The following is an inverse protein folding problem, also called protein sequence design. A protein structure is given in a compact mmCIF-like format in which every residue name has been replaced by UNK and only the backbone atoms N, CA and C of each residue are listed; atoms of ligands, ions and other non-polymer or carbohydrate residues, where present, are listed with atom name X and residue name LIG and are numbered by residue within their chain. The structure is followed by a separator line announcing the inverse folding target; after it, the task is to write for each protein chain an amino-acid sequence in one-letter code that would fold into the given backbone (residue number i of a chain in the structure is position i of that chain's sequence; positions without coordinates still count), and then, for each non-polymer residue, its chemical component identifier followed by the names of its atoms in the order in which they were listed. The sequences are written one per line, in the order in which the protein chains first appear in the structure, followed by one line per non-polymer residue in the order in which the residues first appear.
data_IF_541064322272
#
_entry.id   IF_541064322272
#
_cell.length_a   1.000
_cell.length_b   1.000
_cell.length_c   1.000
_cell.angle_alpha   90.00
_cell.angle_beta   90.00
_cell.angle_gamma   90.00
#
_symmetry.space_group_name_H-M   'P 1'
#
loop_
_entity.id
_entity.type
_entity.pdbx_description
1 polymer ?
#
# COMPACT_ATOMS: atom_id res chain seq x y z
N UNK A 1 13.51 -13.08 7.22
CA UNK A 1 12.09 -13.97 7.50
C UNK A 1 11.35 -12.43 7.99
N UNK A 2 10.46 -11.89 7.00
CA UNK A 2 9.73 -10.63 6.59
C UNK A 2 9.45 -10.29 7.90
N UNK A 3 9.53 -8.60 8.59
CA UNK A 3 8.74 -8.51 9.54
C UNK A 3 7.19 -8.26 9.64
N UNK A 4 6.27 -8.17 11.38
CA UNK A 4 5.37 -8.42 10.59
C UNK A 4 4.20 -7.60 9.77
N UNK A 5 4.84 -6.47 9.47
CA UNK A 5 4.31 -5.93 8.25
C UNK A 5 4.02 -6.07 6.61
N UNK A 6 5.27 -6.88 6.70
CA UNK A 6 6.00 -7.58 5.30
C UNK A 6 5.97 -6.48 4.70
N UNK A 7 6.86 -5.25 5.24
CA UNK A 7 7.96 -4.14 4.53
C UNK A 7 9.09 -4.78 4.69
N UNK A 8 9.85 -5.00 5.93
CA UNK A 8 10.95 -5.32 6.40
C UNK A 8 11.77 -6.54 5.24
N UNK A 9 12.92 -5.74 4.96
CA UNK A 9 13.84 -6.52 3.94
C UNK A 9 14.84 -7.39 4.41
N UNK A 10 15.28 -7.18 5.98
CA UNK A 10 15.86 -7.73 6.57
C UNK A 10 15.29 -7.29 8.17
N UNK A 11 15.94 -8.59 9.28
CA UNK A 11 15.66 -8.30 11.01
C UNK A 11 17.44 -9.02 11.50
N UNK A 12 17.51 -8.07 12.04
CA UNK A 12 18.86 -8.62 12.96
C UNK A 12 18.43 -9.49 13.66
N UNK A 13 19.15 -10.72 14.57
CA UNK A 13 18.98 -11.37 15.76
C UNK A 13 20.43 -10.71 16.69
N UNK A 14 20.07 -10.13 17.39
CA UNK A 14 21.04 -10.03 18.84
C UNK A 14 20.83 -10.96 20.09
N UNK A 15 21.84 -12.11 20.30
CA UNK A 15 21.41 -13.03 21.49
C UNK A 15 21.69 -12.12 22.19
N UNK A 16 21.42 -12.15 23.74
CA UNK A 16 21.27 -10.92 25.28
C UNK A 16 21.26 -12.09 26.36
N UNK A 17 21.57 -11.64 27.35
CA UNK A 17 21.68 -12.90 28.73
C UNK A 17 19.88 -13.05 28.85
N UNK A 18 19.03 -12.09 27.90
CA UNK A 18 17.52 -12.11 28.74
C UNK A 18 17.01 -13.25 27.63
N UNK A 19 17.79 -13.24 26.44
CA UNK A 19 16.70 -13.67 25.33
C UNK A 19 17.31 -13.02 24.05
N UNK A 20 16.81 -13.81 22.42
CA UNK A 20 17.35 -13.28 21.28
C UNK A 20 16.55 -12.27 20.93
N UNK A 21 16.84 -10.68 20.88
CA UNK A 21 16.32 -9.56 20.28
C UNK A 21 16.26 -9.37 18.88
N UNK A 22 14.75 -9.97 18.60
CA UNK A 22 15.12 -10.13 16.96
C UNK A 22 14.29 -8.57 16.31
N UNK A 23 14.89 -7.65 15.59
CA UNK A 23 15.18 -6.27 15.26
C UNK A 23 15.10 -6.13 13.74
N UNK A 24 13.49 -5.35 13.16
CA UNK A 24 13.48 -5.58 11.74
C UNK A 24 13.83 -4.23 11.30
N UNK A 25 13.72 -4.15 10.15
CA UNK A 25 14.22 -2.72 9.81
C UNK A 25 13.54 -1.30 8.95
N UNK A 26 12.44 -2.12 9.93
CA UNK A 26 10.90 -1.24 9.94
C UNK A 26 10.87 -0.70 11.58
N UNK A 27 11.54 -1.25 12.53
CA UNK A 27 12.19 -0.56 13.56
C UNK A 27 11.07 -1.02 14.55
N UNK A 28 10.68 -2.62 14.07
CA UNK A 28 9.86 -3.35 14.77
C UNK A 28 11.11 -4.41 15.32
N UNK A 29 10.65 -4.49 17.15
CA UNK A 29 11.31 -5.52 17.95
C UNK A 29 11.12 -6.52 19.15
N UNK A 30 11.34 -7.61 18.72
CA UNK A 30 10.71 -8.82 19.61
C UNK A 30 11.66 -9.25 20.47
N UNK A 31 11.75 -9.41 21.60
CA UNK A 31 12.41 -10.03 22.60
C UNK A 31 11.97 -11.75 22.77
N UNK A 32 12.56 -12.81 22.45
CA UNK A 32 12.06 -13.99 22.16
C UNK A 32 13.03 -14.30 23.18
N UNK A 33 12.72 -15.28 24.67
CA UNK A 33 12.91 -15.59 26.07
C UNK A 33 13.97 -17.08 25.50
N UNK A 34 14.77 -16.82 26.36
CA UNK A 34 15.68 -18.44 26.54
C UNK A 34 15.04 -19.23 26.57
N UNK A 35 14.82 -20.70 25.43
CA UNK A 35 13.57 -21.74 25.74
C UNK A 35 15.01 -22.42 26.01
N UNK A 36 14.96 -23.87 26.14
CA UNK A 36 15.12 -25.25 26.00
C UNK A 36 15.58 -25.98 24.84
N UNK A 37 16.55 -26.07 24.51
CA UNK A 37 16.57 -26.93 22.75
C UNK A 37 15.77 -28.01 22.66
N UNK A 38 15.24 -28.40 21.86
CA UNK A 38 14.59 -29.67 21.61
C UNK A 38 12.60 -29.66 22.26
N UNK A 39 12.28 -28.56 22.78
CA UNK A 39 10.82 -28.04 23.32
C UNK A 39 9.89 -27.98 21.97
N UNK A 40 8.64 -28.44 21.87
CA UNK A 40 7.52 -28.09 21.10
C UNK A 40 7.33 -26.77 21.21
N UNK A 41 6.41 -25.98 20.69
CA UNK A 41 5.83 -24.92 20.58
C UNK A 41 4.48 -24.88 20.05
N UNK A 42 3.30 -24.04 20.51
CA UNK A 42 2.20 -23.98 20.46
C UNK A 42 1.95 -22.42 20.05
N UNK A 43 1.40 -21.76 18.83
CA UNK A 43 1.23 -21.10 19.05
C UNK A 43 -0.43 -20.99 19.06
N UNK A 44 -0.73 -19.75 19.86
CA UNK A 44 -2.26 -19.21 19.95
C UNK A 44 -2.71 -18.04 19.21
N UNK A 45 -3.45 -18.02 18.75
CA UNK A 45 -4.16 -16.49 18.36
C UNK A 45 -5.35 -16.30 19.31
N UNK A 46 -5.30 -15.14 19.84
CA UNK A 46 -6.20 -14.69 20.64
C UNK A 46 -7.58 -13.61 20.29
N UNK A 47 -7.71 -13.68 19.30
CA UNK A 47 -9.00 -13.11 18.48
C UNK A 47 -9.14 -11.33 18.73
N UNK A 48 -7.50 -10.79 19.46
CA UNK A 48 -7.29 -9.45 19.69
C UNK A 48 -6.36 -8.42 19.17
N UNK A 49 -5.62 -9.61 18.29
CA UNK A 49 -4.35 -8.58 17.32
C UNK A 49 -3.33 -9.21 18.21
N UNK A 50 -3.32 -10.05 18.81
CA UNK A 50 -2.16 -11.02 19.65
C UNK A 50 -2.17 -11.95 19.13
N UNK A 51 -0.90 -13.26 19.15
CA UNK A 51 -1.10 -14.46 19.63
C UNK A 51 0.52 -14.81 20.26
N UNK A 52 -0.38 -15.63 21.15
CA UNK A 52 1.09 -16.18 22.33
C UNK A 52 1.88 -17.50 21.62
N UNK A 53 3.44 -17.13 21.23
CA UNK A 53 3.53 -18.82 21.03
C UNK A 53 3.98 -18.88 22.49
N UNK A 54 3.96 -20.44 22.94
CA UNK A 54 4.03 -20.68 24.47
C UNK A 54 4.83 -22.35 24.01
N UNK A 55 5.77 -22.54 25.02
CA UNK A 55 7.23 -23.60 24.23
C UNK A 55 6.34 -24.61 25.54
N UNK A 56 7.06 -25.76 25.53
CA UNK A 56 6.81 -26.90 26.58
C UNK A 56 7.55 -26.57 27.88
N UNK A 57 8.65 -25.78 27.41
CA UNK A 57 9.60 -25.69 28.53
C UNK A 57 9.13 -24.69 29.98
N UNK A 58 7.61 -24.02 29.45
CA UNK A 58 7.41 -22.86 30.17
C UNK A 58 7.16 -21.48 28.99
N UNK A 59 8.10 -21.65 28.50
CA UNK A 59 8.28 -20.25 27.82
C UNK A 59 7.36 -19.59 26.65
N UNK A 60 7.35 -18.51 27.16
CA UNK A 60 6.07 -17.66 26.56
C UNK A 60 6.30 -16.11 25.68
N UNK A 61 6.38 -16.20 24.57
CA UNK A 61 5.96 -14.56 23.51
C UNK A 61 4.68 -14.33 23.40
N UNK A 62 4.22 -12.83 23.43
CA UNK A 62 2.60 -12.50 22.66
C UNK A 62 3.60 -11.43 22.12
N UNK A 63 2.99 -12.24 20.84
CA UNK A 63 3.28 -10.79 19.27
C UNK A 63 2.01 -9.89 18.93
N UNK A 64 2.26 -9.01 18.45
CA UNK A 64 0.96 -8.19 17.81
C UNK A 64 1.43 -9.17 16.55
N UNK A 65 -0.13 -9.58 16.06
CA UNK A 65 -0.17 -10.00 14.59
C UNK A 65 -1.18 -9.26 13.67
N UNK A 66 -1.59 -8.37 14.23
CA UNK A 66 -2.64 -7.47 13.48
C UNK A 66 -1.57 -6.03 13.30
N UNK A 67 -0.99 -6.05 11.90
CA UNK A 67 -0.62 -4.95 11.58
C UNK A 67 -1.23 -3.63 11.87
N UNK A 68 -0.54 -2.69 11.18
CA UNK A 68 -1.29 -1.30 11.41
C UNK A 68 -2.21 -1.29 10.68
N UNK A 69 -3.63 -0.45 10.85
CA UNK A 69 -4.87 0.14 9.99
C UNK A 69 -3.80 0.21 8.78
N UNK A 70 -4.49 -0.26 7.72
CA UNK A 70 -4.34 0.05 6.50
C UNK A 70 -5.32 0.83 5.40
N UNK A 71 -5.48 2.28 4.68
CA UNK A 71 -6.21 2.64 3.68
C UNK A 71 -6.06 1.93 2.51
N UNK A 72 -7.35 2.01 1.98
CA UNK A 72 -7.22 1.76 0.20
C UNK A 72 -8.38 2.77 -0.68
N UNK A 73 -7.95 3.23 -1.17
CA UNK A 73 -8.84 4.17 -1.74
C UNK A 73 -9.22 3.72 -3.58
N UNK A 74 -10.00 3.74 -3.81
CA UNK A 74 -10.74 3.24 -5.25
C UNK A 74 -11.44 4.71 -6.14
N UNK A 75 -12.20 4.27 -6.99
CA UNK A 75 -12.42 5.20 -8.07
C UNK A 75 -13.63 5.61 -7.03
N UNK A 76 -14.38 5.06 -6.67
CA UNK A 76 -15.90 5.38 -6.48
C UNK A 76 -15.80 5.56 -4.74
N UNK A 77 -14.97 4.53 -3.90
CA UNK A 77 -15.12 4.09 -2.70
C UNK A 77 -13.61 3.89 -2.17
N UNK A 78 -13.45 3.31 -0.49
CA UNK A 78 -12.13 3.49 0.32
C UNK A 78 -12.89 1.77 1.10
N UNK A 79 -11.82 1.72 1.73
CA UNK A 79 -11.57 0.36 2.69
C UNK A 79 -10.49 0.53 3.84
N UNK A 80 -10.73 -0.04 4.65
CA UNK A 80 -9.78 0.07 5.34
C UNK A 80 -10.12 -1.43 6.57
N UNK A 81 -8.17 -1.68 6.81
CA UNK A 81 -8.46 -2.76 7.68
C UNK A 81 -8.42 -2.56 8.99
N UNK A 82 -9.13 -3.06 9.67
CA UNK A 82 -9.68 -3.05 11.24
C UNK A 82 -8.18 -3.19 11.96
N UNK A 83 -8.40 -3.03 12.56
CA UNK A 83 -7.34 -3.38 14.18
C UNK A 83 -7.53 -5.07 14.25
N UNK A 84 -8.70 -5.50 14.25
CA UNK A 84 -8.98 -7.23 14.07
C UNK A 84 -8.24 -7.97 12.59
N UNK A 85 -7.85 -6.72 11.44
CA UNK A 85 -7.51 -7.49 10.77
C UNK A 85 -8.63 -7.87 9.97
N UNK A 86 -9.71 -7.10 9.82
CA UNK A 86 -10.95 -7.35 9.29
C UNK A 86 -10.95 -6.18 8.11
N UNK A 87 -11.86 -5.97 7.03
CA UNK A 87 -11.95 -5.47 5.96
C UNK A 87 -13.01 -4.23 6.39
N UNK A 88 -13.55 -3.11 6.52
CA UNK A 88 -14.59 -2.42 6.19
C UNK A 88 -14.66 -1.37 4.88
N UNK A 89 -15.49 -1.50 4.21
CA UNK A 89 -15.67 -0.59 2.80
C UNK A 89 -16.93 0.17 2.79
N UNK A 90 -16.51 1.51 2.64
CA UNK A 90 -17.74 2.54 2.06
C UNK A 90 -17.39 3.28 0.88
N UNK A 91 -18.62 3.93 0.25
CA UNK A 91 -18.87 4.63 -0.75
C UNK A 91 -19.68 3.55 -1.79
N UNK A 92 -19.55 3.27 -3.11
CA UNK A 92 -20.50 2.79 -3.99
C UNK A 92 -20.20 1.61 -3.41
N UNK A 93 -21.88 1.16 -3.38
CA UNK A 93 -22.68 -0.41 -3.29
C UNK A 93 -22.10 -1.68 -3.87
N UNK A 94 -21.16 -1.22 -4.99
CA UNK A 94 -20.44 -2.65 -5.47
C UNK A 94 -19.64 -3.18 -4.64
N UNK A 95 -18.66 -2.31 -3.59
CA UNK A 95 -17.36 -2.66 -2.94
C UNK A 95 -17.60 -3.16 -1.46
N UNK A 96 -19.00 -3.27 -1.02
CA UNK A 96 -19.88 -3.30 -0.34
C UNK A 96 -19.59 -4.45 1.16
N UNK A 97 -19.33 -5.39 -0.46
CA UNK A 97 -19.60 -6.76 -0.02
C UNK A 97 -18.07 -7.99 0.29
N UNK A 98 -17.51 -7.29 1.54
CA UNK A 98 -16.13 -7.43 1.46
C UNK A 98 -15.62 -9.27 1.67
N UNK A 99 -14.94 -9.93 1.48
CA UNK A 99 -14.75 -11.14 1.93
C UNK A 99 -14.48 -11.10 2.90
N UNK A 100 -14.65 -12.38 3.24
CA UNK A 100 -14.02 -12.83 4.85
C UNK A 100 -12.86 -13.20 5.35
N UNK A 101 -12.09 -12.97 6.17
CA UNK A 101 -10.82 -13.17 6.72
C UNK A 101 -9.95 -11.92 6.95
N UNK A 102 -9.10 -12.39 7.55
CA UNK A 102 -7.77 -10.95 8.18
C UNK A 102 -6.98 -10.94 7.15
N UNK A 103 -6.62 -9.64 6.99
CA UNK A 103 -5.73 -8.84 5.78
C UNK A 103 -4.53 -7.57 6.54
N UNK A 104 -3.67 -7.84 5.47
CA UNK A 104 -2.61 -6.42 6.31
C UNK A 104 -2.28 -5.26 4.95
N UNK A 105 -3.60 -5.72 3.66
CA UNK A 105 -2.78 -4.24 2.60
C UNK A 105 -4.38 -4.35 2.39
N UNK A 106 -4.74 -3.13 1.88
CA UNK A 106 -5.75 -2.99 0.89
C UNK A 106 -5.71 -2.35 -0.50
N UNK A 107 -6.50 -2.47 -1.42
CA UNK A 107 -5.55 -1.45 -2.60
C UNK A 107 -7.03 -1.84 -3.36
N UNK A 108 -7.31 -0.21 -4.30
CA UNK A 108 -8.58 0.35 -4.81
C UNK A 108 -7.72 -0.01 -6.28
N UNK A 109 -9.24 -0.08 -7.20
CA UNK A 109 -8.54 0.51 -8.81
C UNK A 109 -8.75 1.78 -9.37
N UNK A 110 -8.51 2.17 -9.96
CA UNK A 110 -8.31 3.78 -9.66
C UNK A 110 -9.73 4.08 -10.67
N UNK A 111 -10.25 3.19 -11.59
CA UNK A 111 -11.35 3.18 -12.83
C UNK A 111 -12.78 2.65 -12.65
N UNK A 112 -12.17 1.64 -11.88
CA UNK A 112 -13.29 0.26 -11.33
C UNK A 112 -13.66 0.42 -10.05
N UNK A 113 -14.85 -0.33 -9.42
CA UNK A 113 -15.38 -0.21 -7.91
C UNK A 113 -14.58 -1.67 -7.72
N UNK A 114 -13.74 -2.22 -7.77
CA UNK A 114 -12.89 -3.21 -7.36
C UNK A 114 -11.71 -2.91 -6.03
N UNK A 115 -11.61 -4.27 -5.43
CA UNK A 115 -10.50 -3.83 -4.74
C UNK A 115 -9.87 -5.09 -4.06
N UNK A 116 -8.83 -5.19 -3.88
CA UNK A 116 -7.85 -6.39 -3.81
C UNK A 116 -7.33 -6.52 -1.91
N UNK A 117 -7.24 -7.12 -1.47
CA UNK A 117 -7.06 -7.05 -0.53
C UNK A 117 -5.60 -8.82 -0.07
N UNK A 118 -4.68 -8.70 0.39
CA UNK A 118 -3.86 -9.26 0.66
C UNK A 118 -3.42 -10.18 2.12
N UNK A 119 -3.98 -10.97 2.23
CA UNK A 119 -3.44 -11.90 3.68
C UNK A 119 -2.33 -12.00 4.48
N UNK A 120 -1.86 -12.14 5.67
CA UNK A 120 -0.50 -12.21 6.03
C UNK A 120 -0.19 -13.66 5.63
N UNK A 121 -0.84 -14.30 5.11
CA UNK A 121 -0.06 -15.86 4.85
C UNK A 121 0.51 -15.38 2.67
N UNK A 122 0.40 -14.04 2.49
CA UNK A 122 0.69 -13.63 1.16
C UNK A 122 -0.25 -13.62 0.02
N UNK A 123 -1.59 -15.00 0.33
CA UNK A 123 -2.67 -14.56 -0.46
C UNK A 123 -3.65 -13.76 -1.03
N UNK A 124 -4.23 -13.33 -1.88
CA UNK A 124 -5.13 -12.64 -2.28
C UNK A 124 -6.45 -12.80 -2.47
N UNK A 125 -7.46 -11.71 -1.79
CA UNK A 125 -8.33 -12.10 -2.17
C UNK A 125 -8.75 -10.21 -3.14
N UNK A 126 -9.82 -10.72 -4.02
CA UNK A 126 -10.46 -9.38 -4.74
C UNK A 126 -11.60 -9.52 -4.48
N UNK A 127 -12.88 -8.28 -4.73
CA UNK A 127 -13.52 -8.11 -4.80
C UNK A 127 -14.58 -7.40 -5.48
N UNK A 128 -15.76 -6.70 -5.43
CA UNK A 128 -16.28 -5.62 -6.36
C UNK A 128 -17.06 -6.13 -7.99
N UNK A 129 -17.68 -5.17 -8.22
CA UNK A 129 -18.83 -5.44 -9.42
C UNK A 129 -18.12 -4.49 -10.91
N UNK A 130 -18.17 -5.70 -12.10
CA UNK A 130 -18.33 -6.77 -12.39
C UNK A 130 -17.57 -7.61 -11.95
N UNK A 131 -17.52 -9.25 -11.40
CA UNK A 131 -16.99 -10.24 -10.33
C UNK A 131 -16.77 -10.88 -12.05
N UNK A 132 -15.54 -11.95 -12.19
CA UNK A 132 -14.45 -12.12 -11.05
C UNK A 132 -13.18 -11.59 -12.26
N UNK A 133 -12.08 -10.04 -11.52
CA UNK A 133 -10.59 -10.68 -12.18
C UNK A 133 -10.27 -11.98 -11.75
N UNK A 134 -9.69 -12.72 -12.15
CA UNK A 134 -9.68 -14.05 -12.20
C UNK A 134 -8.31 -13.78 -11.10
N UNK A 135 -8.41 -13.80 -9.70
CA UNK A 135 -7.66 -13.76 -8.65
C UNK A 135 -6.79 -14.75 -8.96
N UNK A 136 -5.18 -14.50 -9.40
CA UNK A 136 -4.77 -15.62 -9.03
C UNK A 136 -4.39 -16.58 -7.98
N UNK A 137 -5.45 -17.69 -8.00
CA UNK A 137 -5.41 -18.67 -6.54
C UNK A 137 -4.23 -19.33 -6.44
N UNK A 138 -3.69 -19.25 -5.65
CA UNK A 138 -2.56 -20.47 -5.13
C UNK A 138 -1.76 -19.53 -5.13
N UNK A 139 -1.46 -18.53 -5.97
CA UNK A 139 -0.33 -17.56 -5.77
C UNK A 139 0.02 -16.71 -4.68
N UNK A 140 1.18 -16.10 -3.94
CA UNK A 140 1.25 -15.39 -2.96
C UNK A 140 2.06 -14.03 -3.17
N UNK A 141 1.95 -12.92 -2.83
CA UNK A 141 2.39 -11.67 -3.45
C UNK A 141 2.42 -10.79 -2.31
N UNK A 142 3.87 -10.05 -2.10
CA UNK A 142 4.42 -9.36 -0.69
C UNK A 142 3.98 -7.65 -1.04
N UNK A 143 3.52 -7.61 -2.32
CA UNK A 143 2.57 -5.94 -2.74
C UNK A 143 1.67 -6.17 -3.75
N UNK A 144 0.99 -5.26 -3.11
CA UNK A 144 0.01 -4.80 -4.40
C UNK A 144 -0.61 -3.76 -5.09
N UNK A 145 -0.59 -3.66 -6.32
CA UNK A 145 -0.18 -1.92 -7.29
C UNK A 145 -1.77 -2.39 -7.57
N UNK A 146 -2.72 -0.99 -7.67
CA UNK A 146 -3.90 -1.24 -8.52
C UNK A 146 -3.44 -0.32 -9.83
N UNK A 147 -4.08 -0.55 -10.56
CA UNK A 147 -4.68 0.24 -12.07
C UNK A 147 -5.73 0.04 -12.39
N UNK A 148 -5.90 0.87 -13.76
CA UNK A 148 -7.47 1.34 -13.73
C UNK A 148 -8.16 0.18 -14.17
N UNK A 149 -7.57 -0.94 -14.80
CA UNK A 149 -8.06 -2.10 -15.62
C UNK A 149 -8.11 -3.87 -14.69
N UNK A 150 -7.09 -3.48 -14.19
CA UNK A 150 -6.22 -4.79 -13.25
C UNK A 150 -5.29 -4.22 -12.26
N UNK A 151 -4.78 -5.12 -11.53
CA UNK A 151 -4.05 -5.44 -10.28
C UNK A 151 -2.75 -6.18 -10.65
N UNK A 152 -1.71 -5.82 -9.86
CA UNK A 152 -0.40 -6.90 -10.54
C UNK A 152 0.15 -7.03 -9.03
N UNK A 153 0.59 -8.34 -8.50
CA UNK A 153 1.13 -8.52 -7.45
C UNK A 153 2.74 -8.40 -7.16
N UNK A 154 3.51 -8.28 -6.40
CA UNK A 154 4.66 -8.25 -6.87
C UNK A 154 5.60 -9.83 -5.74
N UNK A 155 5.97 -10.37 -6.32
CA UNK A 155 6.41 -11.59 -5.32
C UNK A 155 6.96 -11.25 -4.38
N UNK A 156 7.90 -12.57 -3.74
CA UNK A 156 9.49 -11.88 -3.32
C UNK A 156 10.50 -12.15 -3.32
N UNK A 157 10.73 -12.63 -5.11
CA UNK A 157 11.66 -12.48 -5.74
C UNK A 157 11.86 -11.16 -7.05
N UNK A 158 10.78 -10.46 -6.28
CA UNK A 158 10.60 -8.71 -7.31
C UNK A 158 9.59 -8.75 -8.38
N UNK A 159 9.25 -10.17 -8.76
CA UNK A 159 8.79 -10.20 -10.56
C UNK A 159 7.73 -9.69 -9.91
N UNK A 160 7.02 -9.08 -11.25
CA UNK A 160 5.40 -8.68 -11.41
C UNK A 160 4.48 -9.66 -11.75
N UNK A 161 3.54 -10.14 -11.22
CA UNK A 161 2.15 -11.03 -11.92
C UNK A 161 1.22 -10.06 -11.77
N UNK A 162 0.77 -9.66 -13.23
CA UNK A 162 -0.74 -8.88 -13.35
C UNK A 162 -1.88 -9.68 -13.79
N UNK A 163 -2.65 -9.50 -13.15
CA UNK A 163 -4.21 -9.32 -13.62
C UNK A 163 -5.66 -8.90 -13.86
N UNK A 164 -5.99 -9.54 -15.19
CA UNK A 164 -7.27 -8.60 -15.39
C UNK A 164 -7.26 -8.14 -16.95
N UNK A 165 -7.89 -6.95 -16.68
CA UNK A 165 -8.51 -6.44 -18.35
C UNK A 165 -7.28 -5.85 -18.74
N UNK A 166 -6.20 -5.79 -18.46
CA UNK A 166 -4.94 -5.31 -19.20
C UNK A 166 -5.04 -5.47 -21.06
N UNK A 167 -5.00 -4.08 -20.57
CA UNK A 167 -4.63 -4.16 -22.62
C UNK A 167 -2.70 -4.32 -22.62
N UNK A 168 -2.37 -3.96 -23.74
CA UNK A 168 -1.11 -4.83 -24.08
C UNK A 168 0.00 -3.78 -22.91
N UNK A 169 -0.02 -4.06 -21.62
CA UNK A 169 1.09 -3.71 -21.17
C UNK A 169 1.63 -5.19 -20.83
N UNK A 170 2.82 -5.51 -22.13
CA UNK A 170 3.75 -6.45 -21.87
C UNK A 170 4.42 -6.28 -20.17
N UNK A 171 4.35 -6.77 -19.89
CA UNK A 171 4.37 -7.46 -17.87
C UNK A 171 5.89 -6.52 -17.83
N UNK A 172 6.43 -6.45 -16.78
CA UNK A 172 7.75 -5.50 -16.57
C UNK A 172 8.36 -5.70 -17.19
N UNK A 173 9.86 -5.04 -17.76
CA UNK A 173 10.85 -5.42 -18.68
C UNK A 173 11.43 -6.79 -17.69
N UNK A 174 11.63 -7.87 -18.34
CA UNK A 174 12.48 -8.94 -17.63
C UNK A 174 13.88 -8.64 -17.68
N UNK A 175 14.47 -7.51 -18.30
CA UNK A 175 15.86 -7.38 -18.20
C UNK A 175 16.25 -7.14 -17.20
N UNK A 176 15.43 -6.21 -16.73
CA UNK A 176 15.76 -5.53 -15.16
C UNK A 176 15.34 -5.26 -13.93
N UNK A 177 15.79 -5.41 -12.77
CA UNK A 177 15.18 -5.22 -12.02
C UNK A 177 14.87 -3.66 -11.00
N UNK A 178 13.54 -3.85 -10.42
CA UNK A 178 12.84 -2.82 -9.92
C UNK A 178 12.46 -2.96 -8.02
N UNK A 179 12.30 -2.03 -7.50
CA UNK A 179 12.26 -1.63 -6.25
C UNK A 179 11.20 -0.91 -5.71
N UNK A 180 10.40 -0.63 -6.84
CA UNK A 180 8.87 0.25 -6.72
C UNK A 180 8.25 0.06 -8.34
N UNK A 181 7.23 0.29 -7.98
CA UNK A 181 6.32 0.16 -9.29
C UNK A 181 4.74 1.04 -9.25
N UNK A 182 4.75 1.86 -10.56
CA UNK A 182 3.49 2.68 -10.30
C UNK A 182 2.89 2.17 -11.86
N UNK A 183 1.28 2.63 -11.69
CA UNK A 183 0.71 2.12 -12.63
C UNK A 183 -0.09 3.62 -13.20
N UNK A 184 -0.94 3.62 -14.24
CA UNK A 184 -1.46 4.70 -14.27
C UNK A 184 -2.90 3.88 -15.72
N UNK A 185 -3.49 4.52 -16.52
CA UNK A 185 -4.33 3.94 -17.27
C UNK A 185 -4.13 2.72 -18.59
N UNK A 186 -3.30 2.76 -19.48
CA UNK A 186 -2.63 1.61 -19.77
C UNK A 186 -1.48 1.29 -20.20
N UNK A 187 -0.33 1.59 -18.92
CA UNK A 187 1.29 2.23 -18.24
C UNK A 187 1.52 1.86 -17.33
N UNK A 188 2.65 1.22 -17.38
CA UNK A 188 3.18 1.16 -15.70
C UNK A 188 4.67 1.57 -16.02
N UNK A 189 5.22 1.89 -14.64
CA UNK A 189 6.92 2.26 -14.30
C UNK A 189 7.34 1.83 -13.30
N UNK A 190 8.58 1.78 -13.69
CA UNK A 190 9.33 1.22 -11.98
C UNK A 190 10.80 1.96 -11.98
N UNK A 191 10.74 1.67 -10.61
CA UNK A 191 11.83 2.52 -9.68
C UNK A 191 13.24 1.53 -9.99
N UNK A 192 14.39 1.52 -11.01
CA UNK A 192 15.46 0.83 -11.26
C UNK A 192 15.95 0.30 -9.75
N UNK A 193 16.69 -1.04 -9.81
CA UNK A 193 17.40 -1.28 -8.37
C UNK A 193 18.48 -0.42 -8.69
N UNK A 194 19.30 -0.61 -9.79
CA UNK A 194 20.62 -0.23 -9.97
C UNK A 194 21.24 0.88 -10.06
N UNK A 195 19.85 1.85 -10.30
CA UNK A 195 20.53 3.26 -10.03
C UNK A 195 19.22 4.26 -9.31
N UNK A 196 18.01 3.89 -9.36
CA UNK A 196 16.95 4.14 -8.89
C UNK A 196 16.12 5.48 -9.78
N UNK A 197 16.40 5.00 -11.02
CA UNK A 197 15.97 6.07 -11.83
C UNK A 197 14.50 5.09 -12.52
N UNK A 198 13.42 6.08 -13.19
CA UNK A 198 12.43 5.76 -13.19
C UNK A 198 12.28 4.76 -15.31
N UNK A 199 11.61 3.98 -15.15
CA UNK A 199 11.31 3.63 -16.54
C UNK A 199 10.37 2.92 -16.41
N UNK A 200 9.53 3.79 -18.17
CA UNK A 200 8.42 3.54 -18.00
C UNK A 200 7.51 2.20 -18.89
N UNK A 201 6.98 1.87 -19.70
CA UNK A 201 6.53 0.65 -20.35
C UNK A 201 4.82 0.69 -20.40
N UNK A 202 4.54 0.15 -21.55
CA UNK A 202 3.24 0.06 -21.78
C UNK A 202 2.90 0.90 -22.97
N UNK A 203 1.57 1.04 -23.14
CA UNK A 203 0.75 1.94 -23.97
C UNK A 203 0.42 0.96 -25.36
N UNK A 204 -0.72 1.46 -26.39
CA UNK A 204 -0.31 0.65 -27.83
C UNK A 204 0.48 2.51 -28.52
N UNK A 205 0.31 3.54 -27.66
CA UNK A 205 0.92 4.78 -28.43
C UNK A 205 2.02 4.96 -27.26
N UNK A 206 3.34 5.17 -28.18
CA UNK A 206 3.92 5.44 -27.10
C UNK A 206 4.00 6.93 -26.70
N UNK A 207 3.01 7.87 -26.99
CA UNK A 207 2.85 9.23 -26.47
C UNK A 207 1.56 9.14 -25.05
N UNK A 208 1.31 7.93 -24.72
CA UNK A 208 0.61 7.67 -24.14
C UNK A 208 1.31 7.83 -22.56
N UNK A 209 2.00 6.80 -22.72
CA UNK A 209 3.50 6.59 -21.53
C UNK A 209 3.93 7.67 -21.00
N UNK A 210 4.08 8.32 -19.73
CA UNK A 210 4.35 9.32 -19.07
C UNK A 210 6.23 9.17 -19.46
N UNK A 211 6.61 10.44 -19.69
CA UNK A 211 7.66 11.33 -19.57
C UNK A 211 8.44 10.90 -18.18
N UNK A 212 9.26 9.97 -17.48
CA UNK A 212 9.29 9.92 -16.01
C UNK A 212 10.59 11.60 -15.67
N UNK A 213 10.44 11.86 -14.52
CA UNK A 213 10.91 12.61 -13.99
C UNK A 213 12.56 12.25 -14.23
N UNK A 214 13.71 13.34 -13.74
CA UNK A 214 14.60 13.14 -13.33
C UNK A 214 15.26 12.87 -12.65
N UNK A 215 16.53 12.03 -12.31
CA UNK A 215 16.61 11.38 -10.70
C UNK A 215 16.47 10.16 -10.26
N UNK A 216 17.54 9.84 -8.90
CA UNK A 216 17.52 8.72 -8.49
C UNK A 216 16.06 8.70 -7.08
N UNK A 217 15.43 8.04 -7.38
CA UNK A 217 14.22 7.69 -6.61
C UNK A 217 14.14 6.41 -5.67
N UNK A 218 13.06 6.82 -4.76
CA UNK A 218 13.16 5.26 -3.41
C UNK A 218 11.96 4.71 -3.30
N UNK A 219 10.55 5.83 -3.93
CA UNK A 219 9.70 5.25 -3.82
C UNK A 219 8.50 6.35 -5.11
N UNK A 220 7.50 5.58 -5.78
CA UNK A 220 7.01 6.22 -7.01
C UNK A 220 5.43 5.76 -6.94
N UNK A 221 4.57 6.75 -7.59
CA UNK A 221 3.05 6.85 -7.49
C UNK A 221 2.39 7.20 -9.23
N UNK A 222 1.51 6.43 -9.55
CA UNK A 222 0.94 6.81 -10.40
C UNK A 222 -0.38 7.39 -10.14
N UNK A 223 -0.72 8.36 -11.17
CA UNK A 223 -1.91 8.78 -11.94
C UNK A 223 -2.30 8.10 -12.70
N UNK A 224 -3.89 8.41 -13.43
CA UNK A 224 -3.82 8.52 -15.39
C UNK A 224 -3.11 8.84 -15.69
N UNK A 225 -2.34 9.57 -15.88
CA UNK A 225 -1.06 10.05 -17.29
C UNK A 225 0.01 10.31 -16.62
N UNK A 226 0.05 10.40 -15.26
CA UNK A 226 1.52 11.04 -14.32
C UNK A 226 2.54 10.18 -13.61
N UNK A 227 3.66 9.89 -13.57
CA UNK A 227 4.47 9.36 -12.85
C UNK A 227 4.65 10.79 -11.56
N UNK A 228 5.26 10.40 -10.68
CA UNK A 228 5.38 10.84 -9.50
C UNK A 228 6.72 10.14 -8.34
N UNK A 229 7.98 10.30 -8.22
CA UNK A 229 8.38 9.56 -7.44
C UNK A 229 9.33 10.55 -6.28
N UNK A 230 9.53 9.73 -5.17
CA UNK A 230 10.00 10.35 -4.11
C UNK A 230 12.08 9.95 -4.10
N UNK A 231 12.54 11.03 -3.64
CA UNK A 231 13.79 10.85 -3.41
C UNK A 231 14.18 10.51 -1.94
N UNK A 232 15.35 10.10 -1.32
CA UNK A 232 15.80 9.71 0.00
C UNK A 232 15.44 10.74 0.50
N UNK A 233 15.70 12.20 0.07
CA UNK A 233 15.70 13.08 0.75
C UNK A 233 14.13 14.09 1.37
N UNK A 234 13.47 13.17 0.69
CA UNK A 234 11.78 13.51 0.37
C UNK A 234 11.50 14.41 -0.51
N UNK A 235 12.34 14.94 -1.21
CA UNK A 235 11.72 15.65 -2.80
C UNK A 235 11.25 14.78 -3.54
N UNK A 236 9.99 15.52 -4.13
CA UNK A 236 9.25 15.00 -5.14
C UNK A 236 9.55 15.54 -6.48
N UNK A 237 10.08 14.79 -7.53
CA UNK A 237 9.19 15.25 -8.97
C UNK A 237 7.91 14.05 -9.63
N UNK A 238 7.37 15.31 -10.38
CA UNK A 238 6.15 14.50 -11.09
C UNK A 238 6.34 14.33 -12.39
N UNK A 239 6.17 14.29 -13.53
CA UNK A 239 5.51 14.42 -15.39
C UNK A 239 4.54 15.12 -14.96
N UNK A 240 4.36 15.38 -16.21
CA UNK A 240 3.29 16.37 -16.79
C UNK A 240 2.37 17.01 -15.87
N UNK A 241 1.58 17.03 -15.86
CA UNK A 241 0.29 17.89 -15.35
C UNK A 241 0.42 18.00 -13.66
N UNK A 242 0.75 17.09 -13.01
CA UNK A 242 1.34 16.74 -11.71
C UNK A 242 2.35 17.92 -11.07
N UNK A 243 3.62 18.14 -12.14
CA UNK A 243 4.50 18.37 -12.48
C UNK A 243 4.71 20.12 -11.91
N UNK A 244 3.52 20.41 -12.36
CA UNK A 244 3.46 22.36 -11.88
C UNK A 244 3.26 22.50 -10.80
N UNK A 245 2.54 21.69 -9.75
CA UNK A 245 2.19 21.72 -8.19
C UNK A 245 2.34 21.03 -7.28
N UNK A 246 4.22 20.17 -7.58
CA UNK A 246 4.71 19.37 -7.31
C UNK A 246 4.75 20.18 -5.85
N UNK A 247 4.67 19.70 -4.77
CA UNK A 247 5.66 20.71 -3.39
C UNK A 247 6.67 20.81 -3.14
N UNK A 248 7.17 21.67 -3.33
CA UNK A 248 8.91 22.57 -2.67
C UNK A 248 9.40 21.60 -1.45
N UNK A 249 8.50 21.47 -0.50
CA UNK A 249 9.06 20.44 0.60
C UNK A 249 8.99 19.34 0.32
N UNK A 250 10.14 18.49 1.41
CA UNK A 250 10.15 17.50 1.52
C UNK A 250 9.26 16.52 2.37
N UNK A 251 8.52 15.60 1.24
CA UNK A 251 7.44 14.61 1.61
C UNK A 251 8.10 13.17 2.63
N UNK A 252 7.45 12.78 3.31
CA UNK A 252 7.99 11.19 3.97
C UNK A 252 7.03 10.47 3.37
N UNK A 253 5.98 10.21 3.10
CA UNK A 253 5.23 9.43 1.81
C UNK A 253 4.09 10.31 0.85
N UNK A 254 4.18 9.65 -0.42
CA UNK A 254 3.47 9.85 -1.41
C UNK A 254 2.06 9.01 -2.20
N UNK A 255 1.05 9.28 -2.13
CA UNK A 255 0.01 9.02 -2.72
C UNK A 255 -0.81 9.77 -4.10
N UNK A 256 -0.87 8.90 -5.38
CA UNK A 256 -1.40 9.29 -6.22
C UNK A 256 -2.91 9.25 -6.32
N UNK A 257 -4.16 9.84 -6.98
CA UNK A 257 -5.55 9.86 -7.65
C UNK A 257 -5.38 9.22 -8.99
N UNK A 258 -6.63 9.79 -9.35
CA UNK A 258 -6.24 9.33 -10.85
C UNK A 258 -5.88 11.26 -11.57
N UNK A 259 -6.01 12.35 -11.24
CA UNK A 259 -5.43 13.54 -11.19
C UNK A 259 -5.24 14.29 -10.47
N UNK A 260 -4.84 13.90 -9.26
CA UNK A 260 -4.35 14.76 -7.62
C UNK A 260 -3.14 13.64 -7.47
N UNK A 261 -2.55 14.12 -6.60
CA UNK A 261 -1.80 13.89 -5.47
C UNK A 261 -1.43 14.36 -4.08
N UNK A 262 -1.62 13.57 -3.79
CA UNK A 262 -1.42 14.10 -1.59
C UNK A 262 -0.44 13.44 -1.55
N UNK A 263 0.93 14.04 -0.32
CA UNK A 263 1.33 13.23 0.83
C UNK A 263 1.46 14.41 1.84
N UNK A 264 2.16 13.20 3.04
CA UNK A 264 2.84 13.53 4.10
C UNK A 264 3.87 14.52 3.85
N UNK A 265 3.90 15.82 5.04
CA UNK A 265 5.21 16.64 5.29
C UNK A 265 6.00 15.60 6.30
N UNK A 266 7.63 16.01 5.66
CA UNK A 266 8.21 15.16 6.78
C UNK A 266 8.62 15.72 8.04
N UNK A 267 8.35 17.34 7.90
CA UNK A 267 8.33 18.10 8.82
C UNK A 267 7.88 18.19 9.94
N UNK A 268 6.47 17.68 9.73
CA UNK A 268 5.55 18.22 10.60
C UNK A 268 4.16 16.81 10.55
N UNK A 269 4.51 16.06 9.48
CA UNK A 269 3.85 15.21 9.61
C UNK A 269 1.90 15.41 8.98
N UNK A 270 1.99 16.68 8.23
CA UNK A 270 0.55 17.30 8.01
C UNK A 270 0.60 16.92 6.28
N UNK A 271 -0.94 17.21 5.73
CA UNK A 271 -0.94 16.48 4.46
C UNK A 271 -0.92 17.82 3.17
N UNK A 272 -0.64 17.64 2.38
CA UNK A 272 -0.63 18.16 1.40
C UNK A 272 -1.08 18.06 0.13
N UNK A 273 -1.46 18.71 -0.97
CA UNK A 273 -2.40 17.80 -2.25
C UNK A 273 -1.70 18.85 -2.88
N UNK A 274 -2.17 18.36 -4.52
CA UNK A 274 -1.46 19.09 -5.76
C UNK A 274 -2.52 18.75 -6.79
N UNK A 275 -2.67 19.17 -7.74
CA UNK A 275 -3.27 18.39 -9.71
C UNK A 275 -4.52 19.01 -9.29
N UNK A 276 -5.81 17.98 -9.85
CA UNK A 276 -7.13 18.87 -10.13
C UNK A 276 -7.46 18.78 -8.93
N UNK A 277 -8.02 20.30 -8.48
CA UNK A 277 -9.00 20.39 -6.88
C UNK A 277 -10.62 20.65 -7.66
N UNK A 278 -10.94 20.36 -8.11
CA UNK A 278 -12.52 20.82 -8.89
C UNK A 278 -13.57 20.11 -7.79
N UNK A 279 -13.20 19.09 -6.51
CA UNK A 279 -14.26 18.23 -5.28
C UNK A 279 -13.58 18.83 -4.11
N UNK A 280 -12.70 19.57 -4.15
CA UNK A 280 -12.28 19.96 -2.84
C UNK A 280 -11.33 18.74 -2.25
N UNK A 281 -10.42 18.46 -3.28
CA UNK A 281 -9.47 17.43 -2.51
C UNK A 281 -7.50 17.95 -2.27
N UNK A 282 -7.57 19.54 -2.71
CA UNK A 282 -7.00 19.92 -1.85
C UNK A 282 -7.58 20.72 -0.43
N UNK A 283 -8.54 20.43 0.47
CA UNK A 283 -9.44 20.76 1.67
C UNK A 283 -8.59 19.33 2.63
N UNK A 284 -7.68 19.48 2.73
CA UNK A 284 -7.41 18.45 3.63
C UNK A 284 -7.72 18.86 5.03
N UNK A 285 -7.88 17.66 5.90
CA UNK A 285 -8.15 17.63 7.20
C UNK A 285 -7.01 18.58 8.27
N UNK A 286 -6.50 18.94 9.11
CA UNK A 286 -5.91 19.75 10.16
C UNK A 286 -5.67 18.01 11.17
N UNK A 287 -4.22 18.02 10.89
CA UNK A 287 -3.62 17.05 11.91
C UNK A 287 -2.74 16.24 11.52
N UNK A 288 -2.22 15.16 12.10
CA UNK A 288 -0.65 14.63 11.96
C UNK A 288 -1.18 13.55 11.04
N UNK A 289 -0.56 13.13 10.60
CA UNK A 289 -0.71 11.57 9.58
C UNK A 289 0.04 10.50 9.27
N UNK A 290 -0.26 9.38 9.85
CA UNK A 290 1.25 8.24 9.27
C UNK A 290 0.66 7.17 7.86
N UNK A 291 -0.52 7.75 7.22
CA UNK A 291 -0.73 7.17 5.94
C UNK A 291 -1.66 8.08 5.44
N UNK A 292 -1.58 7.87 3.83
CA UNK A 292 -2.43 9.03 2.97
C UNK A 292 -2.72 7.82 1.73
N UNK A 293 -3.85 7.76 1.35
CA UNK A 293 -4.42 7.41 0.11
C UNK A 293 -5.34 7.70 -0.99
N UNK A 294 -5.33 7.72 -2.14
CA UNK A 294 -5.72 8.85 -2.77
C UNK A 294 -6.37 7.99 -4.25
N UNK A 295 -8.04 8.48 -3.89
CA UNK A 295 -8.74 7.42 -4.89
C UNK A 295 -9.24 8.51 -6.20
N UNK A 296 -10.03 7.99 -7.05
CA UNK A 296 -10.71 8.50 -8.13
C UNK A 296 -10.40 10.14 -7.97
N UNK A 297 -11.34 10.53 -6.56
CA UNK A 297 -11.43 12.39 -6.93
C UNK A 297 -11.60 12.68 -4.92
N UNK A 298 -11.27 11.75 -4.22
CA UNK A 298 -11.23 12.10 -2.92
C UNK A 298 -9.86 11.11 -2.30
N UNK A 299 -9.54 11.25 -1.27
CA UNK A 299 -8.47 11.02 -0.31
C UNK A 299 -8.90 10.83 1.04
N UNK A 300 -8.37 9.83 1.28
CA UNK A 300 -8.19 9.03 2.70
C UNK A 300 -6.71 9.49 3.71
N UNK A 301 -6.67 9.85 4.60
CA UNK A 301 -5.73 9.43 5.71
C UNK A 301 -5.88 8.84 6.69
N UNK A 302 -4.76 8.40 7.68
CA UNK A 302 -5.04 8.09 8.83
C UNK A 302 -4.33 8.38 9.51
N UNK A 303 -4.82 9.48 10.81
CA UNK A 303 -3.93 9.67 12.20
C UNK A 303 -3.27 9.46 12.88
N UNK A 304 -2.02 9.78 13.87
CA UNK A 304 -1.53 9.49 14.85
C UNK A 304 -2.76 8.69 16.09
N UNK A 305 -3.44 8.85 15.79
CA UNK A 305 -4.58 8.69 17.02
C UNK A 305 -5.44 7.22 16.24
N UNK A 306 -5.15 6.35 15.14
CA UNK A 306 -6.20 5.35 14.43
C UNK A 306 -6.82 5.97 13.81
N UNK A 307 -7.61 7.59 13.72
CA UNK A 307 -9.19 7.40 13.18
C UNK A 307 -8.40 7.72 11.36
N UNK A 308 -9.69 7.69 11.01
CA UNK A 308 -9.68 7.40 9.56
C UNK A 308 -10.47 9.17 8.98
N UNK A 309 -9.32 9.65 7.86
CA UNK A 309 -10.24 11.13 7.82
C UNK A 309 -10.40 11.31 6.24
N UNK A 310 -11.32 11.00 5.15
CA UNK A 310 -11.65 11.63 3.90
C UNK A 310 -12.17 12.33 3.53
N UNK A 311 -11.36 12.73 2.30
CA UNK A 311 -12.15 14.52 1.67
C UNK A 311 -11.77 14.71 0.37
N UNK A 312 -12.58 15.52 -0.14
CA UNK A 312 -12.94 15.52 -1.79
C UNK A 312 -14.46 14.65 -1.92
N UNK A 313 -14.50 14.64 -3.36
CA UNK A 313 -15.73 14.23 -3.99
C UNK A 313 -16.32 12.89 -3.18
N UNK A 314 -17.39 12.92 -2.50
CA UNK A 314 -18.95 12.18 -1.64
C UNK A 314 -19.56 11.66 -2.38
N UNK A 315 -19.86 11.95 -4.03
CA UNK A 315 -21.13 11.48 -4.94
C UNK A 315 -21.75 10.12 -4.58
N UNK A 316 -20.72 9.54 -3.85
CA UNK A 316 -21.04 7.95 -3.52
C UNK A 316 -21.09 7.25 -2.44
N UNK A 317 -20.75 8.74 -1.10
CA UNK A 317 -20.44 8.10 0.23
C UNK A 317 -19.03 7.77 0.26
N UNK A 318 -17.72 7.96 0.04
CA UNK A 318 -16.79 7.45 -0.35
C UNK A 318 -15.49 8.30 0.24
N UNK A 319 -16.22 9.09 0.67
CA UNK A 319 -15.41 10.82 2.17
C UNK A 319 -16.42 10.17 3.34
N UNK A 320 -17.08 9.50 3.06
CA UNK A 320 -18.15 9.61 4.35
C UNK A 320 -17.86 8.29 4.98
N UNK A 321 -16.77 8.78 6.50
CA UNK A 321 -15.95 7.23 7.15
C UNK A 321 -17.08 7.28 7.60
N UNK A 322 -17.12 5.39 7.78
CA UNK A 322 -18.69 5.38 8.59
C UNK A 322 -18.12 4.72 10.32
N UNK A 323 -18.57 5.10 10.95
CA UNK A 323 -18.62 4.82 12.56
C UNK A 323 -19.18 3.38 12.83
N UNK A 324 -18.70 2.47 14.12
CA UNK A 324 -17.45 2.60 14.19
C UNK A 324 -16.46 1.95 13.07
N UNK A 325 -14.90 2.00 12.79
CA UNK A 325 -14.23 1.29 12.18
C UNK A 325 -13.33 0.21 13.26
#
# INVERSE_FOLDING_TARGET
MDGMDGTSSGCTVEETEAGAVVTCDDGTSVTVPRGVDGSGCTLTDHGDGSATLTCDDGTSVTLPIDGPLHLGAGSNGSCATRADGTLRCWGSAGILSVPPGRFVEVRGFHNDHRFCARRPDHTVACWGNPDPLSTPLGETFTRLYGHDRGMCGMRADGTLRCWGAFGPIDGPPTDEAFVDYAFGFEWGCGVRASDGTIRCWGGPDPDDVPTPPTGAFVSIVGSLFDVCGRRADGTVACSGALASGAPAEALGAISAGQLHACGIRASDASLVCWGRDAEGQHVVPPGRFVEVVSGGRHSCALDEADEVHCWGDDTFGQASVPDPL
#
